data_IF_197250365872
#
_entry.id   IF_197250365872
#
_cell.length_a   1.000
_cell.length_b   1.000
_cell.length_c   1.000
_cell.angle_alpha   90.00
_cell.angle_beta   90.00
_cell.angle_gamma   90.00
#
_symmetry.space_group_name_H-M   'P 1'
#
loop_
_entity.id
_entity.type
_entity.pdbx_description
1 polymer ?
#
# COMPACT_ATOMS: atom_id res chain seq x y z
N UNK A 1 18.52 -10.37 -11.73
CA UNK A 1 19.67 -9.24 -11.86
C UNK A 1 18.90 -7.91 -11.14
N UNK A 2 19.79 -7.06 -10.17
CA UNK A 2 19.23 -6.00 -9.79
C UNK A 2 19.70 -4.63 -10.12
N UNK A 3 19.02 -3.87 -10.44
CA UNK A 3 20.07 -2.21 -10.29
C UNK A 3 19.54 -1.24 -9.71
N UNK A 4 20.53 -0.76 -9.32
CA UNK A 4 20.55 0.45 -8.29
C UNK A 4 20.58 1.66 -9.27
N UNK A 5 19.45 2.39 -8.71
CA UNK A 5 19.40 4.05 -9.53
C UNK A 5 19.58 5.22 -8.42
N UNK A 6 20.49 5.06 -8.29
CA UNK A 6 20.83 6.51 -6.40
C UNK A 6 21.00 8.01 -7.49
N UNK A 7 21.04 8.86 -6.31
CA UNK A 7 21.09 10.28 -6.62
C UNK A 7 20.34 11.20 -6.02
N UNK A 8 20.57 12.35 -5.98
CA UNK A 8 20.48 13.21 -5.46
C UNK A 8 18.76 13.67 -5.87
N UNK A 9 18.20 14.77 -4.94
CA UNK A 9 16.67 15.05 -5.35
C UNK A 9 17.53 15.86 -6.66
N UNK A 10 16.37 15.76 -7.89
CA UNK A 10 16.66 16.61 -8.99
C UNK A 10 17.42 15.87 -10.15
N UNK A 11 18.14 14.34 -10.04
CA UNK A 11 18.49 13.91 -10.65
C UNK A 11 18.49 13.19 -11.39
N UNK A 12 17.22 13.34 -12.08
CA UNK A 12 16.21 12.58 -12.78
C UNK A 12 16.38 11.58 -12.83
N UNK A 13 16.12 10.38 -11.76
CA UNK A 13 15.77 8.95 -11.37
C UNK A 13 14.75 8.87 -11.83
N UNK A 14 13.87 10.00 -11.75
CA UNK A 14 12.11 9.25 -12.25
C UNK A 14 11.67 9.12 -13.75
N UNK A 15 12.80 10.51 -14.52
CA UNK A 15 12.89 10.28 -15.81
C UNK A 15 12.84 9.33 -16.49
N UNK A 16 14.45 8.60 -15.69
CA UNK A 16 15.13 7.71 -15.86
C UNK A 16 14.68 5.95 -16.08
N UNK A 17 13.78 5.90 -14.77
CA UNK A 17 12.77 5.15 -14.34
C UNK A 17 11.90 5.12 -15.40
N UNK A 18 11.14 5.59 -16.01
CA UNK A 18 9.84 6.14 -16.68
C UNK A 18 10.46 5.60 -18.21
N UNK A 19 11.59 6.19 -18.74
CA UNK A 19 12.42 5.67 -19.85
C UNK A 19 12.81 4.47 -19.70
N UNK A 20 13.34 3.80 -19.18
CA UNK A 20 13.62 2.47 -18.85
C UNK A 20 12.44 1.50 -19.06
N UNK A 21 10.95 2.03 -19.03
CA UNK A 21 10.04 1.20 -18.06
C UNK A 21 8.85 1.29 -20.36
N UNK A 22 9.10 2.69 -20.51
CA UNK A 22 9.22 2.49 -22.35
C UNK A 22 9.73 1.73 -23.08
N UNK A 23 10.94 1.87 -22.86
CA UNK A 23 12.01 1.33 -23.68
C UNK A 23 11.70 -0.74 -23.43
N UNK A 24 11.83 -1.00 -22.26
CA UNK A 24 11.19 -2.13 -21.67
C UNK A 24 10.10 -2.43 -22.51
N UNK A 25 8.86 -2.29 -22.57
CA UNK A 25 7.32 -2.34 -23.58
C UNK A 25 7.54 -2.49 -24.92
N UNK A 26 8.42 -1.42 -25.74
CA UNK A 26 8.54 -1.89 -27.02
C UNK A 26 9.52 -2.85 -27.12
N UNK A 27 10.21 -3.21 -26.14
CA UNK A 27 10.95 -4.64 -26.52
C UNK A 27 10.04 -5.93 -26.28
N UNK A 28 8.64 -5.23 -25.81
CA UNK A 28 7.44 -6.66 -25.57
C UNK A 28 7.09 -7.13 -24.47
N UNK A 29 7.80 -6.34 -23.17
CA UNK A 29 8.09 -7.32 -22.07
C UNK A 29 6.76 -5.85 -20.93
N UNK A 30 6.04 -6.98 -20.46
CA UNK A 30 5.37 -6.27 -19.22
C UNK A 30 6.22 -5.67 -18.19
N UNK A 31 5.82 -4.58 -17.72
CA UNK A 31 6.31 -3.43 -16.71
C UNK A 31 5.24 -3.12 -15.63
N UNK A 32 5.92 -3.65 -14.51
CA UNK A 32 5.14 -3.28 -13.24
C UNK A 32 5.88 -2.00 -12.73
N UNK A 33 5.58 -0.66 -12.59
CA UNK A 33 5.65 0.19 -12.18
C UNK A 33 5.38 0.08 -10.86
N UNK A 34 6.34 0.44 -9.29
CA UNK A 34 5.81 0.18 -8.31
C UNK A 34 6.10 1.79 -7.71
N UNK A 35 4.90 2.87 -7.12
CA UNK A 35 4.90 3.73 -6.59
C UNK A 35 4.16 4.11 -5.31
N UNK A 36 4.85 4.92 -4.07
CA UNK A 36 4.11 5.30 -2.98
C UNK A 36 2.60 5.85 -3.52
N UNK A 37 1.91 5.20 -2.76
CA UNK A 37 -0.04 5.52 -2.59
C UNK A 37 -0.13 6.87 -3.39
N UNK A 38 0.81 7.79 -2.76
CA UNK A 38 0.42 9.14 -3.21
C UNK A 38 1.00 9.78 -4.95
N UNK A 39 1.79 8.84 -5.10
CA UNK A 39 2.20 8.99 -6.01
C UNK A 39 1.89 8.78 -7.86
N UNK A 40 0.72 7.90 -7.78
CA UNK A 40 0.23 6.94 -8.56
C UNK A 40 -0.35 7.61 -9.58
N UNK A 41 -1.47 8.65 -9.29
CA UNK A 41 -2.07 9.41 -10.65
C UNK A 41 -0.59 10.39 -10.97
N UNK A 42 0.26 10.68 -10.44
CA UNK A 42 1.80 11.62 -10.81
C UNK A 42 2.40 10.68 -12.08
N UNK A 43 2.53 9.48 -12.02
CA UNK A 43 2.91 8.48 -12.35
C UNK A 43 2.47 8.33 -13.65
N UNK A 44 0.80 7.47 -13.64
CA UNK A 44 0.24 7.78 -14.84
C UNK A 44 0.11 8.34 -15.65
N UNK A 45 0.14 10.18 -15.05
CA UNK A 45 0.59 11.31 -15.97
C UNK A 45 1.65 11.07 -16.80
N UNK A 46 2.97 10.94 -16.23
CA UNK A 46 3.97 10.82 -17.02
C UNK A 46 4.64 10.05 -17.47
N UNK A 47 3.82 8.13 -17.68
CA UNK A 47 3.70 7.62 -18.52
C UNK A 47 2.55 7.86 -19.90
N UNK A 48 1.76 7.78 -19.56
CA UNK A 48 0.84 8.51 -20.86
C UNK A 48 1.31 9.52 -21.22
N UNK A 49 1.82 10.87 -20.59
CA UNK A 49 2.37 11.61 -21.47
C UNK A 49 4.07 11.25 -22.39
N UNK A 50 4.95 10.19 -21.38
CA UNK A 50 5.62 10.23 -22.59
C UNK A 50 5.03 9.03 -23.36
N UNK A 51 4.16 8.13 -23.71
CA UNK A 51 3.77 6.69 -24.18
C UNK A 51 2.89 7.55 -25.50
N UNK A 52 2.63 8.81 -25.30
CA UNK A 52 1.73 9.15 -26.62
C UNK A 52 0.49 7.89 -26.36
N UNK A 53 0.53 8.14 -27.98
CA UNK A 53 -0.69 7.32 -28.63
C UNK A 53 -0.17 5.72 -28.46
N UNK A 54 0.61 5.22 -27.68
CA UNK A 54 1.76 3.53 -27.77
C UNK A 54 0.03 3.09 -26.95
N UNK A 55 0.06 1.92 -26.72
CA UNK A 55 -1.44 0.78 -26.15
C UNK A 55 -0.36 0.82 -25.08
N UNK A 56 -0.79 1.32 -23.81
CA UNK A 56 -0.09 0.99 -22.42
C UNK A 56 -0.24 -0.12 -21.51
N UNK A 57 -1.19 -1.41 -22.53
CA UNK A 57 -1.43 -2.53 -22.26
C UNK A 57 -0.26 -3.88 -21.64
N UNK A 58 0.95 -3.37 -21.79
CA UNK A 58 2.13 -4.08 -21.22
C UNK A 58 2.86 -3.21 -19.85
N UNK A 59 2.05 -1.99 -19.57
CA UNK A 59 2.40 -1.09 -18.33
C UNK A 59 1.31 -1.05 -17.09
N UNK A 60 1.35 -1.25 -15.92
CA UNK A 60 0.66 -1.52 -14.61
C UNK A 60 1.72 -0.85 -13.47
N UNK A 61 0.52 0.13 -13.34
CA UNK A 61 1.49 1.15 -12.17
C UNK A 61 0.31 1.04 -11.42
N UNK A 62 1.05 0.61 -9.61
CA UNK A 62 0.99 0.05 -8.35
C UNK A 62 1.87 0.15 -7.33
N UNK A 63 0.47 0.44 -6.56
CA UNK A 63 1.08 0.50 -4.65
C UNK A 63 0.83 -0.41 -4.58
N UNK A 64 1.24 -0.64 -2.73
CA UNK A 64 1.40 -2.14 -2.64
C UNK A 64 0.02 -2.49 -2.21
N UNK A 65 -1.29 -1.28 -2.03
CA UNK A 65 -2.47 -1.42 -1.81
C UNK A 65 -3.27 -2.22 -3.52
N UNK A 66 -3.17 -1.59 -4.53
CA UNK A 66 -3.04 -2.06 -5.86
C UNK A 66 -2.56 -3.85 -5.91
N UNK A 67 -1.65 -3.76 -5.20
CA UNK A 67 -0.67 -5.04 -6.15
C UNK A 67 -1.11 -6.14 -4.79
N UNK A 68 -1.61 -5.91 -3.94
CA UNK A 68 -2.24 -6.85 -3.44
C UNK A 68 -3.37 -7.29 -3.15
N UNK A 69 -4.55 -6.36 -4.15
CA UNK A 69 -5.64 -6.43 -4.57
C UNK A 69 -5.87 -7.30 -5.71
N UNK A 70 -4.81 -6.77 -6.66
CA UNK A 70 -4.45 -7.84 -7.89
C UNK A 70 -3.85 -8.99 -7.74
N UNK A 71 -3.45 -9.64 -6.40
CA UNK A 71 -2.92 -10.88 -6.34
C UNK A 71 -4.36 -11.45 -5.54
N UNK A 72 -5.03 -10.83 -4.73
CA UNK A 72 -6.24 -11.60 -4.24
C UNK A 72 -7.64 -11.59 -5.38
N UNK A 73 -7.44 -10.96 -6.03
CA UNK A 73 -8.47 -10.96 -7.38
C UNK A 73 -8.26 -11.99 -8.24
N UNK A 74 -7.14 -13.11 -8.97
CA UNK A 74 -6.38 -13.93 -9.43
C UNK A 74 -6.01 -14.84 -8.89
N UNK A 75 -5.60 -15.09 -7.49
CA UNK A 75 -5.16 -16.28 -6.53
C UNK A 75 -6.26 -16.45 -5.84
N UNK A 76 -7.58 -15.44 -4.67
CA UNK A 76 -8.37 -15.72 -4.31
C UNK A 76 -7.92 -14.58 -2.94
N UNK A 77 -8.65 -14.79 -2.13
CA UNK A 77 -8.61 -13.73 -1.27
C UNK A 77 -8.84 -12.46 -0.71
N UNK A 78 -10.36 -12.13 -1.83
CA UNK A 78 -10.98 -11.27 -1.36
C UNK A 78 -11.82 -11.45 -0.09
N UNK A 79 -11.87 -10.60 0.92
CA UNK A 79 -12.88 -10.59 1.59
C UNK A 79 -14.11 -9.08 1.09
N UNK A 80 -15.59 -10.06 1.08
CA UNK A 80 -16.29 -8.73 0.34
C UNK A 80 -16.83 -7.68 1.19
N UNK A 81 -16.14 -8.16 2.76
CA UNK A 81 -16.88 -7.30 4.12
C UNK A 81 -15.36 -7.26 4.43
N UNK A 82 -14.97 -6.05 4.12
CA UNK A 82 -13.70 -5.34 5.08
C UNK A 82 -14.48 -4.70 6.14
N UNK A 83 -13.88 -4.82 7.40
CA UNK A 83 -14.29 -4.42 8.86
C UNK A 83 -13.91 -2.45 8.30
N UNK A 84 -15.22 -1.37 8.78
CA UNK A 84 -14.61 -0.22 8.43
C UNK A 84 -13.83 0.33 9.53
N UNK A 85 -13.85 1.75 9.45
CA UNK A 85 -12.78 2.10 10.18
C UNK A 85 -13.72 2.28 11.32
N UNK A 86 -14.67 2.62 11.62
CA UNK A 86 -15.22 2.67 12.89
C UNK A 86 -15.75 1.58 13.15
N UNK A 87 -16.28 0.49 12.34
CA UNK A 87 -15.95 -1.19 12.83
C UNK A 87 -15.02 -1.33 14.06
N UNK A 88 -13.88 -1.25 13.18
CA UNK A 88 -12.43 -1.51 14.30
C UNK A 88 -12.80 -1.13 15.23
N UNK A 89 -13.17 0.57 15.45
CA UNK A 89 -12.64 1.27 16.56
C UNK A 89 -14.15 0.71 17.36
N UNK A 90 -14.67 0.07 17.20
CA UNK A 90 -16.01 -0.19 17.85
C UNK A 90 -15.47 -1.70 18.66
N UNK A 91 -15.19 -2.38 17.52
CA UNK A 91 -14.60 -3.65 18.39
C UNK A 91 -13.48 -3.56 19.25
N UNK A 92 -12.68 -2.61 18.92
CA UNK A 92 -11.43 -2.55 20.21
C UNK A 92 -11.92 -1.73 21.50
N UNK A 93 -12.83 -0.96 21.09
CA UNK A 93 -13.40 -0.21 22.25
C UNK A 93 -14.09 -1.25 23.64
N UNK A 94 -14.87 -2.49 22.65
CA UNK A 94 -16.03 -3.59 23.27
C UNK A 94 -14.72 -4.33 23.83
N UNK A 95 -13.51 -4.50 23.28
CA UNK A 95 -12.69 -5.70 23.53
C UNK A 95 -11.97 -4.94 25.08
N UNK A 96 -11.95 -3.88 24.77
CA UNK A 96 -11.24 -2.89 26.47
C UNK A 96 -11.84 -2.80 27.38
N UNK A 97 -13.51 -2.99 26.80
CA UNK A 97 -14.65 -2.52 28.04
C UNK A 97 -14.66 -4.29 28.75
N UNK A 98 -14.41 -5.11 27.97
CA UNK A 98 -14.70 -6.78 28.52
C UNK A 98 -13.42 -6.84 29.31
N UNK A 99 -12.22 -6.55 28.79
CA UNK A 99 -10.99 -6.73 28.99
C UNK A 99 -10.53 -6.03 30.58
N UNK A 100 -11.61 -4.81 30.71
CA UNK A 100 -10.85 -3.85 31.91
C UNK A 100 -10.27 -4.22 33.37
N UNK A 101 -11.10 -5.43 33.64
CA UNK A 101 -10.65 -5.68 34.96
C UNK A 101 -9.48 -6.27 35.02
N UNK A 102 -8.81 -7.04 33.52
CA UNK A 102 -7.61 -7.30 33.68
C UNK A 102 -6.75 -6.24 32.84
N UNK A 103 -6.75 -4.84 33.02
CA UNK A 103 -6.00 -3.87 32.79
C UNK A 103 -5.83 -3.43 33.93
N UNK A 104 -4.69 -2.98 34.04
CA UNK A 104 -3.73 -2.08 35.17
C UNK A 104 -4.61 -1.04 35.82
N UNK A 105 -4.67 -0.17 34.49
CA UNK A 105 -5.35 0.88 34.59
C UNK A 105 -7.32 0.97 35.00
N UNK A 106 -7.79 -0.15 34.47
CA UNK A 106 -9.16 0.01 34.60
C UNK A 106 -10.42 0.15 34.01
N UNK A 107 -9.56 1.72 33.00
CA UNK A 107 -10.35 2.34 32.15
C UNK A 107 -10.25 1.80 30.70
N UNK A 108 -11.62 1.84 30.06
CA UNK A 108 -11.82 1.75 28.92
C UNK A 108 -12.59 2.79 28.30
N UNK A 109 -11.73 3.68 27.63
CA UNK A 109 -12.13 5.24 27.12
C UNK A 109 -12.04 4.98 25.65
N UNK A 110 -13.19 5.88 25.23
CA UNK A 110 -12.88 5.89 23.79
C UNK A 110 -11.70 6.24 22.98
N UNK A 111 -10.89 6.75 23.44
CA UNK A 111 -9.24 7.60 23.19
C UNK A 111 -8.51 6.81 23.42
N UNK A 112 -8.88 5.96 24.17
CA UNK A 112 -7.70 4.80 24.28
C UNK A 112 -7.84 3.77 23.30
N UNK A 113 -9.13 3.45 22.77
CA UNK A 113 -9.57 2.35 21.44
C UNK A 113 -8.42 2.90 20.33
N UNK A 114 -8.74 4.30 20.55
CA UNK A 114 -8.14 4.92 18.61
C UNK A 114 -6.78 4.45 19.33
N UNK A 115 -5.95 5.30 20.28
CA UNK A 115 -4.55 4.67 20.42
C UNK A 115 -3.96 2.94 20.34
N UNK A 116 -4.69 2.27 20.89
CA UNK A 116 -4.62 0.73 20.93
C UNK A 116 -4.80 0.18 19.29
N UNK A 117 -5.69 0.53 18.42
CA UNK A 117 -5.36 0.08 17.16
C UNK A 117 -4.55 0.87 16.28
N UNK A 118 -3.92 2.20 16.87
CA UNK A 118 -2.75 2.80 15.99
C UNK A 118 -1.28 1.95 16.44
N UNK A 119 -1.45 1.41 17.98
CA UNK A 119 -0.17 0.42 18.02
C UNK A 119 -0.78 -1.11 17.54
N UNK A 120 -1.55 -1.63 17.26
CA UNK A 120 -1.37 -2.58 16.77
C UNK A 120 -1.33 -2.45 15.19
N UNK A 121 -1.67 -1.38 14.33
CA UNK A 121 -1.58 -1.05 13.18
C UNK A 121 0.16 -1.17 13.04
N UNK A 122 0.88 -0.32 14.00
CA UNK A 122 2.25 -0.54 14.13
C UNK A 122 3.04 -2.02 14.25
N UNK A 123 2.68 -2.73 14.64
CA UNK A 123 2.78 -4.51 15.09
C UNK A 123 2.19 -4.80 13.81
N UNK A 124 1.68 -4.62 13.44
CA UNK A 124 1.68 -5.28 11.80
C UNK A 124 2.31 -4.99 11.15
N UNK A 125 2.89 -3.49 11.07
CA UNK A 125 3.47 -3.08 9.87
C UNK A 125 4.99 -3.34 10.17
N UNK A 126 5.25 -3.79 11.44
CA UNK A 126 6.69 -4.40 11.92
C UNK A 126 6.73 -5.89 11.57
N UNK A 127 5.74 -6.42 11.39
CA UNK A 127 5.36 -7.96 11.48
C UNK A 127 5.75 -8.48 13.01
N UNK A 128 5.07 -7.71 14.11
CA UNK A 128 5.42 -8.33 15.56
C UNK A 128 3.92 -9.32 15.77
N UNK A 129 3.90 -10.14 15.85
CA UNK A 129 2.69 -10.90 16.12
C UNK A 129 1.93 -10.93 17.47
N UNK A 130 1.17 -10.88 18.09
CA UNK A 130 1.10 -11.45 19.59
C UNK A 130 1.54 -13.11 19.95
N UNK A 131 2.51 -13.60 20.48
CA UNK A 131 2.60 -14.72 21.78
C UNK A 131 2.11 -15.43 21.23
#
# INVERSE_FOLDING_TARGET
MIHFILGRAGSGKTSRICELAAASMDEGRRVFLMVPEQMAVDAEQRMADLLGDKPSLSLEILNFRRLCNRIFREYGGLSYNYITKSGRTLMMWQTLTELAPMLNDGKAERAKAAKMLSAVSECKAYRITPP
#
